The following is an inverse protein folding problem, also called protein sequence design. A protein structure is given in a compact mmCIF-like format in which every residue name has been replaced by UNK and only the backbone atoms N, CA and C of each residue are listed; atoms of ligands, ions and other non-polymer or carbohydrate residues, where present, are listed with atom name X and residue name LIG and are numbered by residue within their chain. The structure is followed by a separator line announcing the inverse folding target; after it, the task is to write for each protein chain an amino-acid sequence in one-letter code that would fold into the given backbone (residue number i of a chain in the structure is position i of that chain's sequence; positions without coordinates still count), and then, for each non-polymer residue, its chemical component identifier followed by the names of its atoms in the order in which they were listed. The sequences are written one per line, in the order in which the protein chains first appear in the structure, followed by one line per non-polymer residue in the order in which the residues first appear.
data_IF_035476648790
#
_entry.id   IF_035476648790
#
_cell.length_a   1.000
_cell.length_b   1.000
_cell.length_c   1.000
_cell.angle_alpha   90.00
_cell.angle_beta   90.00
_cell.angle_gamma   90.00
#
_symmetry.space_group_name_H-M   'P 1'
#
loop_
_entity.id
_entity.type
_entity.pdbx_description
1 polymer ?
#
# COMPACT_ATOMS: atom_id res chain seq x y z
N UNK A 1 -63.73 -54.23 18.88
CA UNK A 1 -62.69 -54.29 17.92
C UNK A 1 -61.81 -53.42 17.28
N UNK A 2 -60.96 -52.70 17.57
CA UNK A 2 -60.36 -51.13 17.28
C UNK A 2 -59.12 -51.43 17.04
N UNK A 3 -58.52 -51.61 15.91
CA UNK A 3 -57.31 -51.72 14.93
C UNK A 3 -56.39 -50.97 15.43
N UNK A 4 -54.90 -50.84 16.24
CA UNK A 4 -54.39 -49.58 16.22
C UNK A 4 -53.17 -49.68 14.59
N UNK A 5 -53.40 -48.41 13.91
CA UNK A 5 -52.02 -48.61 13.21
C UNK A 5 -51.05 -48.28 13.73
N UNK A 6 -49.67 -49.00 13.48
CA UNK A 6 -48.49 -48.34 14.02
C UNK A 6 -47.90 -46.90 12.94
N UNK A 7 -47.05 -46.49 13.78
CA UNK A 7 -46.65 -44.83 13.50
C UNK A 7 -45.43 -45.62 12.61
N UNK A 8 -45.84 -44.60 11.32
CA UNK A 8 -44.42 -44.49 10.80
C UNK A 8 -43.16 -43.53 10.89
N UNK A 9 -42.32 -44.13 10.88
CA UNK A 9 -40.63 -43.43 11.08
C UNK A 9 -40.44 -42.57 10.00
N UNK A 10 -40.05 -41.03 10.44
CA UNK A 10 -39.36 -40.27 9.65
C UNK A 10 -38.00 -40.67 8.72
N UNK A 11 -37.85 -40.40 7.68
CA UNK A 11 -36.74 -40.83 7.60
C UNK A 11 -36.05 -39.53 7.73
N UNK A 12 -34.56 -39.98 8.64
CA UNK A 12 -33.48 -39.10 9.22
C UNK A 12 -32.86 -38.58 7.61
N UNK A 13 -32.41 -37.25 8.10
CA UNK A 13 -31.53 -36.44 7.20
C UNK A 13 -30.24 -37.12 6.28
N UNK A 14 -30.25 -37.15 4.80
CA UNK A 14 -28.98 -37.93 4.07
C UNK A 14 -27.72 -37.65 4.61
N UNK A 15 -26.99 -38.54 5.06
CA UNK A 15 -25.99 -38.71 5.00
C UNK A 15 -24.75 -38.70 4.14
N UNK A 16 -23.99 -37.75 3.49
CA UNK A 16 -23.13 -37.56 3.05
C UNK A 16 -22.95 -36.80 1.35
N UNK A 17 -22.94 -35.46 1.63
CA UNK A 17 -21.94 -35.06 0.44
C UNK A 17 -21.02 -34.32 0.96
N UNK A 18 -19.86 -34.76 0.53
CA UNK A 18 -18.70 -33.86 0.71
C UNK A 18 -18.43 -32.47 0.99
N UNK A 19 -18.40 -32.32 2.04
CA UNK A 19 -17.44 -30.40 2.24
C UNK A 19 -15.95 -31.05 1.40
N UNK A 20 -15.94 -30.67 0.21
CA UNK A 20 -15.29 -30.30 -0.72
C UNK A 20 -15.15 -28.64 0.06
N UNK A 21 -13.79 -28.82 0.55
CA UNK A 21 -12.56 -28.16 1.29
C UNK A 21 -12.08 -27.64 0.22
N UNK A 22 -12.96 -25.83 -0.47
CA UNK A 22 -12.31 -24.85 -1.28
C UNK A 22 -11.04 -24.25 -0.87
N UNK A 23 -10.16 -24.91 -0.22
CA UNK A 23 -8.80 -24.44 0.12
C UNK A 23 -8.81 -23.40 -1.44
N UNK A 24 -9.11 -22.37 -1.89
CA UNK A 24 -8.38 -21.43 -2.66
C UNK A 24 -7.00 -21.08 -1.58
N UNK A 25 -6.21 -22.22 -2.24
CA UNK A 25 -4.51 -21.83 -1.88
C UNK A 25 -4.31 -20.39 -2.50
N UNK A 26 -4.05 -19.74 -1.47
CA UNK A 26 -3.39 -18.21 -2.19
C UNK A 26 -2.40 -18.37 -2.43
N UNK A 27 -2.58 -18.89 -3.64
CA UNK A 27 -1.23 -18.79 -4.67
C UNK A 27 0.04 -17.74 -4.55
N UNK A 28 -0.33 -16.74 -3.85
CA UNK A 28 0.82 -15.86 -3.53
C UNK A 28 1.40 -15.35 -2.51
N UNK A 29 1.44 -16.81 -1.25
CA UNK A 29 2.24 -16.80 -0.01
C UNK A 29 3.02 -18.26 -0.51
N UNK A 30 3.08 -18.40 -1.37
CA UNK A 30 4.28 -19.37 -2.08
C UNK A 30 5.30 -19.43 -2.47
N UNK A 31 5.69 -17.88 -2.96
CA UNK A 31 7.15 -17.35 -3.36
C UNK A 31 7.28 -16.34 -2.50
N UNK A 32 8.45 -15.79 -2.83
CA UNK A 32 9.23 -15.08 -2.41
C UNK A 32 8.99 -13.89 -2.77
N UNK A 33 8.80 -12.68 -1.81
CA UNK A 33 8.82 -11.46 -2.57
C UNK A 33 9.83 -10.83 -2.95
N UNK A 34 9.48 -10.33 -4.38
CA UNK A 34 10.54 -10.21 -5.09
C UNK A 34 10.81 -8.34 -5.36
N UNK A 35 12.14 -8.09 -4.68
CA UNK A 35 12.70 -6.49 -4.62
C UNK A 35 13.68 -6.42 -5.43
N UNK A 36 13.50 -5.40 -5.67
CA UNK A 36 14.37 -4.42 -6.68
C UNK A 36 15.35 -3.31 -5.77
N UNK A 37 16.08 -3.55 -5.85
CA UNK A 37 17.25 -2.30 -5.07
C UNK A 37 17.80 -1.28 -5.96
N UNK A 38 18.02 0.05 -6.24
CA UNK A 38 18.70 0.89 -6.48
C UNK A 38 19.04 1.81 -6.19
N UNK A 39 20.44 2.08 -6.33
CA UNK A 39 21.39 3.13 -5.43
C UNK A 39 22.39 3.01 -6.15
N UNK A 40 22.87 4.62 -6.70
CA UNK A 40 24.19 4.50 -6.75
C UNK A 40 25.43 4.16 -6.16
N UNK A 41 25.46 3.98 -4.72
CA UNK A 41 26.65 3.76 -3.85
C UNK A 41 26.32 2.29 -3.33
N UNK A 42 27.71 1.52 -3.99
CA UNK A 42 27.47 -0.07 -3.97
C UNK A 42 27.01 -0.25 -2.43
N UNK A 43 28.22 0.14 -1.18
CA UNK A 43 27.75 -0.04 0.09
C UNK A 43 26.53 0.26 0.09
N UNK A 44 25.64 1.18 0.36
CA UNK A 44 24.13 1.32 0.41
C UNK A 44 23.21 -0.22 -0.34
N UNK A 45 23.41 -0.18 -1.62
CA UNK A 45 22.94 -1.55 -2.46
C UNK A 45 23.43 -2.58 -1.22
N UNK A 46 24.91 -2.97 -1.34
CA UNK A 46 24.87 -4.24 -0.22
C UNK A 46 24.49 -4.39 1.01
N UNK A 47 24.82 -3.05 1.30
CA UNK A 47 23.74 -3.38 2.50
C UNK A 47 22.24 -3.42 2.79
N UNK A 48 22.05 -2.83 2.23
CA UNK A 48 20.48 -3.31 1.96
C UNK A 48 20.21 -4.80 1.37
N UNK A 49 20.69 -5.20 0.58
CA UNK A 49 20.71 -6.15 0.11
C UNK A 49 21.17 -7.72 1.24
N UNK A 50 22.19 -7.63 2.21
CA UNK A 50 22.59 -8.34 3.63
C UNK A 50 21.30 -8.35 4.22
N UNK A 51 20.53 -7.23 4.41
CA UNK A 51 19.68 -6.76 5.54
C UNK A 51 18.35 -7.74 4.74
N UNK A 52 17.98 -7.64 3.89
CA UNK A 52 17.13 -8.76 3.15
C UNK A 52 17.65 -10.49 2.95
N UNK A 53 18.77 -10.32 2.72
CA UNK A 53 19.11 -11.74 2.68
C UNK A 53 19.08 -12.92 4.27
N UNK A 54 18.82 -12.22 5.19
CA UNK A 54 18.22 -13.08 6.64
C UNK A 54 16.78 -13.42 6.30
N UNK A 55 15.86 -12.96 5.53
CA UNK A 55 14.17 -13.25 5.15
C UNK A 55 14.51 -14.54 4.14
N UNK A 56 13.85 -15.39 4.59
CA UNK A 56 13.06 -16.72 3.82
C UNK A 56 12.63 -16.32 2.47
N UNK A 57 11.62 -15.17 3.23
CA UNK A 57 10.34 -15.12 2.24
C UNK A 57 10.60 -13.88 1.50
N UNK A 58 12.21 -13.11 1.08
CA UNK A 58 12.52 -12.14 0.54
C UNK A 58 13.40 -12.58 -0.19
N UNK A 59 13.56 -12.32 -1.43
CA UNK A 59 14.95 -12.55 -2.54
C UNK A 59 15.04 -11.11 -3.13
N UNK A 60 16.36 -10.64 -3.54
CA UNK A 60 16.60 -9.57 -4.30
C UNK A 60 16.90 -10.09 -5.80
N UNK A 61 16.00 -9.08 -6.53
CA UNK A 61 15.62 -9.94 -7.56
C UNK A 61 16.84 -9.25 -8.81
N UNK A 62 17.09 -8.03 -8.80
CA UNK A 62 17.81 -7.05 -9.04
C UNK A 62 18.22 -6.11 -8.07
N UNK A 63 19.35 -5.52 -8.71
CA UNK A 63 20.34 -4.52 -7.95
C UNK A 63 20.83 -3.40 -8.87
N UNK A 64 20.56 -2.24 -8.94
CA UNK A 64 20.50 -1.54 -10.12
C UNK A 64 21.94 -0.67 -9.52
N UNK A 65 22.48 0.32 -10.18
CA UNK A 65 23.53 1.09 -10.24
C UNK A 65 22.81 2.87 -10.62
N UNK A 66 21.87 3.02 -11.56
CA UNK A 66 21.45 3.74 -12.50
C UNK A 66 19.92 3.64 -12.45
N UNK A 67 19.66 5.38 -12.65
CA UNK A 67 17.70 5.26 -12.67
C UNK A 67 17.38 4.15 -14.39
N UNK A 68 18.38 4.51 -15.14
CA UNK A 68 18.21 3.22 -16.38
C UNK A 68 17.86 2.37 -16.12
N UNK A 69 18.73 1.68 -15.73
CA UNK A 69 18.61 0.06 -15.01
C UNK A 69 17.14 -0.40 -14.03
N UNK A 70 17.34 0.75 -12.89
CA UNK A 70 16.13 0.10 -12.09
C UNK A 70 14.55 0.44 -12.98
N UNK A 71 14.74 0.97 -14.15
CA UNK A 71 13.32 1.39 -14.92
C UNK A 71 13.38 0.15 -15.73
N UNK A 72 14.52 -0.35 -16.19
CA UNK A 72 14.65 -1.59 -17.27
C UNK A 72 14.77 -2.62 -16.50
N UNK A 73 14.99 -3.04 -15.44
CA UNK A 73 15.01 -3.76 -14.01
C UNK A 73 13.50 -4.56 -13.88
N UNK A 74 12.87 -2.96 -13.23
CA UNK A 74 11.77 -3.31 -13.01
C UNK A 74 10.49 -3.66 -14.10
N UNK A 75 10.89 -3.46 -15.38
CA UNK A 75 9.81 -4.34 -16.51
C UNK A 75 9.97 -5.73 -16.39
N UNK A 76 11.66 -5.85 -16.65
CA UNK A 76 12.25 -7.26 -17.20
C UNK A 76 11.96 -8.26 -15.90
N UNK A 77 12.71 -7.87 -14.46
CA UNK A 77 12.47 -8.89 -13.61
C UNK A 77 10.88 -8.76 -12.93
N UNK A 78 10.03 -8.10 -13.37
CA UNK A 78 8.35 -8.01 -13.12
C UNK A 78 8.78 -8.00 -11.01
N UNK A 79 9.24 -6.96 -10.55
CA UNK A 79 9.66 -7.23 -8.85
C UNK A 79 8.40 -6.73 -8.40
N UNK A 80 7.94 -7.39 -7.32
CA UNK A 80 6.79 -6.71 -6.17
C UNK A 80 6.92 -5.50 -5.49
N UNK A 81 7.75 -4.67 -4.98
CA UNK A 81 8.17 -3.97 -4.07
C UNK A 81 9.79 -3.72 -4.63
N UNK A 82 10.26 -1.79 -5.12
CA UNK A 82 11.35 -1.47 -5.24
C UNK A 82 11.81 -0.19 -4.23
N UNK A 83 12.94 -0.56 -3.91
CA UNK A 83 13.79 0.00 -3.02
C UNK A 83 14.42 1.07 -3.72
N UNK A 84 14.64 2.83 -3.53
CA UNK A 84 15.27 3.36 -4.10
C UNK A 84 16.05 4.38 -2.91
N UNK A 85 17.46 4.03 -2.90
CA UNK A 85 18.29 4.37 -1.52
C UNK A 85 18.58 6.04 -1.62
N UNK A 86 19.39 6.33 -0.68
CA UNK A 86 19.37 7.55 -0.48
C UNK A 86 20.75 7.90 -1.22
N UNK A 87 21.42 7.20 -1.95
CA UNK A 87 22.86 7.88 -3.29
C UNK A 87 22.50 8.32 -3.83
N UNK A 88 21.01 8.66 -4.52
CA UNK A 88 21.11 9.14 -5.33
C UNK A 88 20.74 10.37 -4.84
N UNK A 89 21.00 11.63 -5.84
CA UNK A 89 20.49 13.23 -5.70
C UNK A 89 19.37 13.19 -5.94
N UNK A 90 18.29 13.79 -4.68
CA UNK A 90 16.94 13.77 -4.61
C UNK A 90 16.50 13.85 -6.00
N UNK A 91 16.59 14.57 -6.97
CA UNK A 91 16.01 14.87 -8.08
C UNK A 91 16.08 13.70 -9.23
N UNK A 92 17.03 12.72 -8.99
CA UNK A 92 17.41 11.93 -9.60
C UNK A 92 16.45 10.74 -9.10
N UNK A 93 16.21 10.80 -7.83
CA UNK A 93 15.36 9.61 -6.44
C UNK A 93 14.24 9.74 -7.27
N UNK A 94 13.27 11.17 -7.61
CA UNK A 94 12.20 11.09 -7.86
C UNK A 94 11.90 11.05 -8.89
N UNK A 95 13.34 11.08 -10.04
CA UNK A 95 13.03 10.70 -11.81
C UNK A 95 13.06 8.98 -11.50
N UNK A 96 13.57 8.98 -10.79
CA UNK A 96 13.76 7.21 -10.41
C UNK A 96 12.00 7.04 -10.28
N UNK A 97 11.87 6.98 -9.18
CA UNK A 97 10.44 6.65 -8.94
C UNK A 97 9.21 7.43 -9.75
N UNK A 98 9.37 8.65 -11.10
CA UNK A 98 8.59 8.64 -11.55
C UNK A 98 8.32 7.84 -12.58
N UNK A 99 9.62 7.41 -13.45
CA UNK A 99 9.96 6.21 -14.28
C UNK A 99 9.36 5.17 -13.82
N UNK A 100 10.10 4.37 -12.96
CA UNK A 100 9.20 3.43 -12.85
C UNK A 100 7.37 3.23 -12.69
N UNK A 101 6.92 4.30 -12.03
CA UNK A 101 5.45 4.55 -11.47
C UNK A 101 5.08 4.50 -12.47
N UNK A 102 5.65 5.35 -13.94
CA UNK A 102 4.99 5.48 -15.49
C UNK A 102 4.76 3.79 -16.22
N UNK A 103 6.01 3.26 -16.16
CA UNK A 103 6.57 1.75 -16.52
C UNK A 103 5.61 1.02 -16.06
N UNK A 104 5.57 0.88 -14.51
CA UNK A 104 5.13 -0.10 -13.72
C UNK A 104 3.90 0.83 -12.77
N UNK A 105 2.53 0.98 -13.00
CA UNK A 105 1.98 1.75 -11.70
C UNK A 105 1.66 0.84 -10.89
N UNK A 106 1.45 -0.12 -10.93
CA UNK A 106 1.33 -1.10 -9.42
C UNK A 106 2.51 -1.48 -8.63
N UNK A 107 3.60 -1.16 -9.16
CA UNK A 107 5.13 -1.43 -8.34
C UNK A 107 4.87 0.02 -7.18
N UNK A 108 5.00 -0.95 -5.97
CA UNK A 108 5.36 0.22 -4.99
C UNK A 108 6.43 0.02 -4.74
N UNK A 109 6.73 1.79 -4.64
CA UNK A 109 8.30 1.93 -4.03
C UNK A 109 8.43 2.67 -2.62
N UNK A 110 9.42 2.19 -2.10
CA UNK A 110 9.61 2.44 -0.87
C UNK A 110 11.08 3.65 -1.40
N UNK A 111 11.28 4.62 -0.51
CA UNK A 111 12.06 5.58 -0.33
C UNK A 111 13.01 5.40 0.49
N UNK A 112 14.58 4.76 0.98
CA UNK A 112 15.05 5.43 1.90
C UNK A 112 15.57 6.98 1.69
N UNK A 113 15.80 7.10 2.92
CA UNK A 113 16.73 8.85 2.94
C UNK A 113 17.29 8.43 4.20
N UNK A 114 18.45 9.69 4.00
CA UNK A 114 19.71 9.53 4.68
C UNK A 114 19.30 10.89 5.72
N UNK A 115 18.19 11.86 5.38
CA UNK A 115 18.01 12.70 6.30
C UNK A 115 16.24 12.35 6.00
N UNK A 116 15.54 11.95 6.90
CA UNK A 116 14.13 12.03 6.54
C UNK A 116 13.76 13.23 7.64
N UNK A 117 13.22 14.41 6.04
CA UNK A 117 12.28 15.57 6.09
C UNK A 117 10.70 15.31 6.01
N UNK A 118 10.12 16.16 6.40
CA UNK A 118 8.63 15.94 6.24
C UNK A 118 8.40 16.66 4.79
N UNK A 119 9.40 17.48 4.04
CA UNK A 119 9.04 18.33 2.87
C UNK A 119 9.44 17.43 1.92
N UNK A 120 10.57 16.54 2.43
CA UNK A 120 11.13 15.66 1.45
C UNK A 120 10.08 14.22 1.69
N UNK A 121 9.61 13.94 2.56
CA UNK A 121 8.25 13.16 2.06
C UNK A 121 7.29 13.41 1.53
N UNK A 122 7.05 14.70 1.61
CA UNK A 122 5.45 15.13 0.56
C UNK A 122 5.68 14.87 -0.59
N UNK A 123 7.17 15.14 -1.18
CA UNK A 123 7.63 15.39 -2.26
C UNK A 123 7.02 14.19 -3.17
N UNK A 124 8.05 13.16 -2.25
CA UNK A 124 8.08 11.58 -2.67
C UNK A 124 6.72 11.05 -2.99
N UNK A 125 5.56 11.24 -1.71
CA UNK A 125 4.28 10.62 -1.83
C UNK A 125 3.41 11.70 -3.41
N UNK A 126 4.13 12.59 -3.71
CA UNK A 126 3.15 13.46 -5.22
C UNK A 126 3.90 12.42 -6.10
N UNK A 127 4.94 11.71 -6.29
CA UNK A 127 5.12 11.09 -7.40
C UNK A 127 4.92 9.50 -7.05
N UNK A 128 4.59 9.05 -6.36
CA UNK A 128 3.41 7.92 -6.19
C UNK A 128 4.36 7.15 -5.41
N UNK A 129 4.96 7.50 -3.80
CA UNK A 129 6.23 6.33 -3.33
C UNK A 129 5.01 6.43 -1.86
N UNK A 130 4.80 5.20 -1.72
CA UNK A 130 4.12 4.16 -0.64
C UNK A 130 4.98 4.00 0.68
N UNK A 131 6.06 4.04 0.43
CA UNK A 131 7.21 3.62 1.60
C UNK A 131 8.03 4.81 1.89
N UNK A 132 8.51 5.74 2.93
CA UNK A 132 9.72 5.97 3.50
C UNK A 132 10.45 5.73 4.49
N UNK A 133 11.28 5.34 4.48
CA UNK A 133 12.52 5.40 5.38
C UNK A 133 13.54 5.99 5.70
N UNK A 134 14.14 5.76 7.41
CA UNK A 134 15.33 6.23 7.41
C UNK A 134 16.79 5.78 6.92
N UNK A 135 17.78 5.96 6.50
CA UNK A 135 18.97 5.01 6.05
C UNK A 135 19.36 4.18 7.55
N UNK A 136 19.53 4.55 8.65
CA UNK A 136 19.44 3.57 10.14
C UNK A 136 18.23 2.63 10.23
N UNK A 137 17.50 2.10 9.31
CA UNK A 137 16.70 1.18 9.49
C UNK A 137 17.46 -0.43 9.50
N UNK A 138 16.76 -1.32 10.40
CA UNK A 138 17.50 -2.39 10.90
C UNK A 138 16.65 -3.04 10.21
N UNK A 139 17.61 -4.79 9.97
CA UNK A 139 16.48 -5.77 9.22
C UNK A 139 14.85 -5.92 9.34
N UNK A 140 14.83 -6.29 10.14
CA UNK A 140 13.28 -6.32 10.69
C UNK A 140 11.98 -5.16 10.19
N UNK A 141 12.60 -3.76 10.68
CA UNK A 141 11.76 -2.88 10.05
C UNK A 141 11.65 -2.79 8.36
N UNK A 142 12.97 -2.86 7.86
CA UNK A 142 13.08 -3.36 6.13
C UNK A 142 12.07 -4.08 5.75
N UNK A 143 12.00 -5.53 6.35
CA UNK A 143 11.47 -7.10 5.87
C UNK A 143 9.95 -6.32 6.07
N UNK A 144 9.43 -5.89 7.26
CA UNK A 144 8.47 -5.20 7.65
C UNK A 144 7.80 -3.72 6.93
N UNK A 145 8.10 -3.54 6.19
CA UNK A 145 8.00 -2.36 5.28
C UNK A 145 7.91 -2.79 3.72
N UNK A 146 8.87 -3.86 3.24
CA UNK A 146 8.63 -4.69 2.24
C UNK A 146 7.08 -5.32 1.96
N UNK A 147 6.99 -6.65 3.02
CA UNK A 147 5.77 -7.18 3.30
C UNK A 147 4.57 -6.64 3.29
N UNK A 148 4.79 -5.29 3.91
CA UNK A 148 3.56 -3.66 4.19
C UNK A 148 3.43 -3.51 2.85
N UNK A 149 4.40 -2.84 2.09
CA UNK A 149 3.90 -2.70 0.97
C UNK A 149 3.10 -3.77 -0.32
N UNK A 150 3.84 -5.03 -0.28
CA UNK A 150 3.60 -5.65 -0.79
C UNK A 150 1.56 -6.45 -0.52
N UNK A 151 1.22 -6.23 0.54
CA UNK A 151 -0.13 -6.44 0.67
C UNK A 151 -1.00 -5.00 0.67
N UNK A 152 -0.12 -4.12 -0.06
CA UNK A 152 -0.86 -2.18 -0.72
C UNK A 152 -0.98 -1.84 0.66
N UNK A 153 -0.63 -1.91 1.55
CA UNK A 153 -0.35 -0.79 2.90
C UNK A 153 0.37 0.29 2.31
N UNK A 154 0.90 0.98 3.39
CA UNK A 154 2.33 2.51 3.25
C UNK A 154 2.74 2.04 4.62
N UNK A 155 3.92 2.58 4.59
CA UNK A 155 5.06 2.65 5.72
C UNK A 155 5.69 4.19 5.80
N UNK A 156 5.71 4.70 6.96
CA UNK A 156 6.28 6.21 7.40
C UNK A 156 7.17 5.75 8.41
N UNK A 157 8.25 6.66 8.15
CA UNK A 157 9.34 6.94 9.04
C UNK A 157 8.70 7.77 10.38
N UNK A 158 8.42 7.06 11.52
CA UNK A 158 8.49 7.41 12.74
C UNK A 158 8.71 8.77 13.37
N UNK A 159 10.02 9.11 12.84
CA UNK A 159 10.31 10.75 12.95
C UNK A 159 9.75 11.70 12.25
N UNK A 160 9.01 11.82 10.88
CA UNK A 160 8.27 12.26 10.34
C UNK A 160 6.70 12.58 11.15
N UNK A 161 6.39 11.95 12.02
CA UNK A 161 4.87 11.31 12.19
C UNK A 161 4.21 13.02 12.57
N UNK A 162 5.34 13.39 13.84
CA UNK A 162 5.07 14.39 14.26
C UNK A 162 4.97 15.92 13.54
N UNK A 163 5.90 16.02 12.68
CA UNK A 163 5.62 16.86 12.01
C UNK A 163 4.34 16.61 10.72
N UNK A 164 4.23 15.74 10.39
CA UNK A 164 3.45 15.46 9.48
C UNK A 164 1.82 15.83 10.17
N UNK A 165 1.65 15.29 11.46
CA UNK A 165 0.10 15.44 12.41
C UNK A 165 0.06 16.76 12.50
N UNK A 166 1.47 17.59 12.84
CA UNK A 166 1.05 19.33 12.83
C UNK A 166 0.91 19.32 11.41
N UNK A 167 1.51 19.18 10.08
CA UNK A 167 0.93 20.05 9.26
C UNK A 167 -0.28 19.69 8.41
N UNK A 168 -0.85 18.47 8.91
CA UNK A 168 -2.40 18.22 8.46
C UNK A 168 -2.92 18.85 9.11
N UNK A 169 -2.94 19.31 10.52
CA UNK A 169 -4.05 20.14 11.52
C UNK A 169 -3.97 21.49 11.29
N UNK A 170 -2.86 22.13 10.71
CA UNK A 170 -2.74 23.91 10.11
C UNK A 170 -3.48 23.36 9.65
N UNK A 171 -3.47 22.51 7.81
CA UNK A 171 -4.36 23.08 6.96
C UNK A 171 -5.84 22.71 7.10
N UNK A 172 -5.99 21.62 8.03
CA UNK A 172 -7.50 21.17 8.68
C UNK A 172 -7.79 22.98 9.24
N UNK A 173 -7.52 23.51 9.98
CA UNK A 173 -7.37 24.97 10.75
C UNK A 173 -7.83 25.95 9.87
N UNK A 174 -7.12 25.91 8.60
CA UNK A 174 -7.34 26.91 7.30
C UNK A 174 -8.73 26.72 6.65
N UNK A 175 -9.21 25.04 6.70
CA UNK A 175 -9.66 25.07 5.59
C UNK A 175 -11.29 24.46 6.23
N UNK A 176 -11.49 24.81 7.48
CA UNK A 176 -12.90 24.43 8.10
C UNK A 176 -13.32 23.12 7.57
N UNK A 177 -12.10 22.21 8.52
CA UNK A 177 -12.44 20.62 7.90
C UNK A 177 -13.33 19.79 8.98
N UNK A 178 -14.97 20.27 7.92
CA UNK A 178 -16.03 19.85 8.63
C UNK A 178 -16.23 18.35 7.69
N UNK A 179 -16.17 16.97 8.57
CA UNK A 179 -16.15 15.89 8.15
C UNK A 179 -17.71 15.55 8.04
N UNK A 180 -18.52 16.66 8.33
CA UNK A 180 -20.08 16.19 8.64
C UNK A 180 -20.76 16.59 7.07
N UNK A 181 -20.93 15.91 6.21
CA UNK A 181 -21.60 16.15 5.23
C UNK A 181 -20.42 16.37 3.58
N UNK A 182 -19.84 15.31 3.00
CA UNK A 182 -19.35 16.34 1.90
C UNK A 182 -19.73 16.77 0.86
N UNK A 183 -19.73 17.74 0.55
CA UNK A 183 -20.67 18.52 -0.62
C UNK A 183 -20.86 17.56 -1.97
N UNK A 184 -21.94 17.54 -2.25
CA UNK A 184 -22.12 16.51 -3.37
C UNK A 184 -21.36 16.13 -4.24
N UNK A 185 -21.05 17.85 -4.97
CA UNK A 185 -20.35 18.09 -5.84
C UNK A 185 -18.62 17.95 -5.57
N UNK A 186 -18.22 17.42 -4.15
CA UNK A 186 -16.85 17.09 -3.74
C UNK A 186 -16.19 15.70 -4.20
N UNK A 187 -14.96 15.63 -4.99
CA UNK A 187 -15.08 14.20 -5.12
C UNK A 187 -15.42 13.30 -4.31
N UNK A 188 -15.06 13.55 -2.93
CA UNK A 188 -15.58 12.25 -1.63
C UNK A 188 -16.92 12.44 -1.79
N UNK A 189 -17.90 13.37 -2.08
CA UNK A 189 -19.21 13.24 -2.62
C UNK A 189 -19.84 11.92 -3.37
N UNK A 190 -19.22 11.94 -3.84
CA UNK A 190 -19.36 10.74 -5.26
C UNK A 190 -18.83 9.15 -4.41
N UNK A 191 -18.75 9.20 -3.60
CA UNK A 191 -18.00 7.83 -2.83
C UNK A 191 -19.42 7.41 -2.26
N UNK A 192 -19.24 6.33 -2.10
CA UNK A 192 -20.72 5.50 -1.40
C UNK A 192 -19.94 5.48 -0.20
N UNK A 193 -21.21 4.81 0.97
CA UNK A 193 -20.60 4.95 2.42
C UNK A 193 -19.91 3.78 2.80
N UNK A 194 -19.71 2.75 1.95
CA UNK A 194 -18.76 1.85 2.19
C UNK A 194 -17.31 1.89 1.45
N UNK A 195 -17.44 2.62 0.55
CA UNK A 195 -16.09 3.75 0.19
C UNK A 195 -15.63 4.53 0.83
N UNK A 196 -16.20 5.69 1.39
CA UNK A 196 -15.97 6.24 2.32
C UNK A 196 -15.28 5.80 3.89
N UNK A 197 -15.82 4.42 4.25
CA UNK A 197 -15.44 3.53 5.52
C UNK A 197 -14.12 2.71 4.98
N UNK A 198 -14.31 2.70 3.47
CA UNK A 198 -12.68 1.68 3.18
C UNK A 198 -11.63 3.49 3.17
N UNK A 199 -12.01 4.32 2.60
CA UNK A 199 -10.99 4.59 2.46
C UNK A 199 -10.39 5.78 4.15
N UNK A 200 -11.53 5.94 5.03
CA UNK A 200 -11.12 6.02 6.33
C UNK A 200 -10.06 4.78 6.92
N UNK A 201 -10.17 3.93 6.64
CA UNK A 201 -9.54 2.92 7.34
C UNK A 201 -8.20 2.70 6.60
N UNK A 202 -7.81 2.94 5.38
CA UNK A 202 -7.03 3.23 4.63
C UNK A 202 -5.68 4.38 4.92
N UNK A 203 -6.75 5.37 5.19
CA UNK A 203 -6.30 6.91 5.56
C UNK A 203 -5.26 6.67 7.45
N UNK A 204 -5.98 5.77 7.77
CA UNK A 204 -5.53 5.30 9.09
C UNK A 204 -4.35 4.03 8.91
N UNK A 205 -3.74 4.54 7.53
CA UNK A 205 -2.53 3.28 7.48
C UNK A 205 -3.19 2.04 7.75
N UNK A 206 -4.14 1.59 7.67
CA UNK A 206 -4.41 0.12 7.55
C UNK A 206 -4.21 -0.98 6.05
N UNK A 207 -3.51 -1.99 6.06
CA UNK A 207 -3.69 -2.75 5.06
C UNK A 207 -4.72 -3.66 4.51
N UNK A 208 -4.70 -4.10 3.00
CA UNK A 208 -5.75 -4.30 2.80
C UNK A 208 -6.68 -5.34 3.43
N UNK A 209 -5.77 -6.65 4.23
CA UNK A 209 -6.23 -7.76 5.21
C UNK A 209 -6.67 -7.29 6.54
N UNK A 210 -5.94 -5.62 7.14
CA UNK A 210 -6.45 -5.49 8.27
C UNK A 210 -8.16 -4.93 7.66
N UNK A 211 -8.49 -4.36 6.34
CA UNK A 211 -9.35 -3.71 6.32
C UNK A 211 -10.20 -4.00 6.01
N UNK A 212 -10.47 -5.34 5.71
CA UNK A 212 -10.73 -6.99 5.56
C UNK A 212 -12.14 -6.95 6.84
N UNK A 213 -10.36 -7.08 7.31
CA UNK A 213 -11.37 -7.11 9.10
C UNK A 213 -12.09 -6.95 9.97
N UNK A 214 -11.59 -5.55 10.05
CA UNK A 214 -11.99 -4.70 10.55
C UNK A 214 -13.74 -4.22 9.26
N UNK A 215 -13.86 -4.66 8.28
CA UNK A 215 -15.11 -4.00 7.54
C UNK A 215 -16.06 -5.63 7.47
N UNK A 216 -15.76 -6.65 7.81
CA UNK A 216 -15.94 -8.12 8.00
C UNK A 216 -16.25 -8.37 6.81
N UNK A 217 -15.40 -8.47 5.73
CA UNK A 217 -15.44 -8.07 4.22
C UNK A 217 -14.11 -8.85 3.30
N UNK A 218 -14.35 -9.84 2.24
CA UNK A 218 -12.79 -10.64 1.73
C UNK A 218 -11.89 -9.48 1.45
N UNK A 219 -10.50 -9.49 1.56
CA UNK A 219 -9.64 -8.65 1.31
C UNK A 219 -9.48 -8.37 -0.43
N UNK A 220 -10.34 -9.70 -1.54
CA UNK A 220 -11.26 -9.17 -2.64
C UNK A 220 -11.87 -8.11 -3.16
N UNK A 221 -12.87 -8.39 -2.14
CA UNK A 221 -13.72 -7.26 -1.97
C UNK A 221 -12.96 -5.77 -1.25
N UNK A 222 -12.68 -5.38 -0.71
CA UNK A 222 -11.38 -4.55 -0.43
C UNK A 222 -10.63 -4.36 -1.47
N UNK A 223 -10.04 -4.54 -2.45
CA UNK A 223 -9.25 -4.43 -3.25
C UNK A 223 -10.00 -4.28 -4.61
N UNK A 224 -11.55 -4.51 -4.56
CA UNK A 224 -12.75 -4.03 -5.72
C UNK A 224 -12.89 -2.71 -5.08
N UNK A 225 -13.34 -2.58 -3.65
CA UNK A 225 -13.95 -1.17 -3.18
C UNK A 225 -12.75 -0.14 -3.52
N UNK A 226 -11.25 -0.27 -3.45
CA UNK A 226 -10.11 0.43 -3.66
C UNK A 226 -9.91 1.00 -5.54
N UNK A 227 -10.30 -0.05 -6.04
CA UNK A 227 -10.22 0.03 -7.67
C UNK A 227 -11.46 1.08 -7.61
N UNK A 228 -12.70 1.08 -7.21
CA UNK A 228 -13.33 2.04 -7.06
C UNK A 228 -13.85 3.49 -6.61
N UNK A 229 -12.72 3.66 -5.87
CA UNK A 229 -12.38 4.56 -4.66
C UNK A 229 -11.17 5.44 -5.93
N UNK A 230 -10.20 4.72 -6.47
CA UNK A 230 -9.05 5.18 -6.93
C UNK A 230 -9.78 5.81 -8.98
N UNK A 231 -10.76 5.32 -9.13
CA UNK A 231 -11.61 5.89 -10.16
C UNK A 231 -12.11 7.12 -9.57
N UNK A 232 -13.06 6.98 -8.82
CA UNK A 232 -13.76 7.82 -8.29
C UNK A 232 -13.07 9.41 -7.93
N UNK A 233 -12.25 8.86 -7.28
CA UNK A 233 -11.12 10.24 -6.77
C UNK A 233 -10.06 10.81 -8.09
N UNK A 234 -9.55 10.17 -8.85
CA UNK A 234 -9.14 10.56 -10.44
C UNK A 234 -7.48 10.13 -9.71
N UNK A 235 -7.70 8.65 -8.64
CA UNK A 235 -6.22 8.90 -8.11
C UNK A 235 -5.63 7.43 -8.69
N UNK A 236 -4.13 7.29 -9.03
CA UNK A 236 -3.67 6.51 -9.59
C UNK A 236 -3.18 5.10 -8.38
N UNK A 237 -2.99 5.67 -7.32
CA UNK A 237 -2.70 4.92 -6.16
C UNK A 237 -3.29 5.00 -4.73
N UNK A 238 -2.93 4.37 -3.78
CA UNK A 238 -3.33 4.69 -2.23
C UNK A 238 -2.97 5.75 -1.66
N UNK A 239 -1.67 6.16 -2.35
CA UNK A 239 -1.09 7.83 -1.91
C UNK A 239 -2.10 8.86 -2.41
N UNK A 240 -2.17 8.40 -3.73
CA UNK A 240 -3.41 9.82 -4.09
C UNK A 240 -4.60 9.92 -3.48
N UNK A 241 -4.98 8.45 -3.06
CA UNK A 241 -6.49 8.78 -2.48
C UNK A 241 -6.69 8.95 -0.92
N UNK A 242 -5.19 8.73 -0.16
CA UNK A 242 -5.28 9.45 1.04
C UNK A 242 -5.16 10.82 1.62
N UNK A 243 -4.86 11.75 0.14
CA UNK A 243 -4.38 12.73 0.00
C UNK A 243 -5.48 13.28 -0.22
N UNK A 244 -6.21 13.04 -1.33
CA UNK A 244 -7.76 13.44 -1.42
C UNK A 244 -8.19 13.26 -0.74
N UNK A 245 -8.54 12.13 0.64
CA UNK A 245 -9.54 12.27 1.44
C UNK A 245 -9.18 13.07 2.30
N UNK A 246 -8.07 13.58 2.74
CA UNK A 246 -7.35 14.85 3.44
C UNK A 246 -7.75 16.07 2.61
N UNK A 247 -8.43 16.13 1.53
CA UNK A 247 -8.81 17.54 0.69
C UNK A 247 -7.20 17.62 0.33
N UNK A 248 -6.20 17.28 0.67
CA UNK A 248 -4.96 17.95 0.00
C UNK A 248 -4.92 17.81 -1.14
N UNK A 249 -4.94 19.11 -2.10
CA UNK A 249 -4.92 19.28 -3.50
C UNK A 249 -3.41 18.92 -3.83
N UNK A 250 -2.30 17.94 -4.02
CA UNK A 250 -1.11 17.88 -4.48
C UNK A 250 -0.33 18.75 -4.77
N UNK A 251 -0.95 20.10 -5.77
CA UNK A 251 -0.86 20.56 -6.63
C UNK A 251 -0.56 21.71 -5.25
N UNK A 252 -1.07 22.03 -4.63
CA UNK A 252 -1.04 23.04 -3.74
C UNK A 252 0.18 22.94 -2.46
N UNK A 253 0.31 22.51 -2.20
CA UNK A 253 1.75 21.53 -1.56
C UNK A 253 3.13 22.16 -2.11
N UNK A 254 2.78 22.73 -3.39
CA UNK A 254 4.13 23.78 -3.82
C UNK A 254 4.12 25.03 -3.45
N UNK A 255 5.27 26.06 -2.92
CA UNK A 255 5.10 26.96 -3.12
C UNK A 255 4.87 27.49 -4.62
N UNK A 256 4.33 28.64 -5.02
CA UNK A 256 4.45 29.11 -6.23
C UNK A 256 5.65 29.02 -6.62
N UNK A 257 6.47 28.23 -8.09
CA UNK A 257 8.24 28.64 -8.34
C UNK A 257 8.04 30.44 -9.22
#
# INVERSE_FOLDING_TARGET
MTQRRPHGERPGPPEGEDAHDYAVEDETASRPTRVLIADPVDLTRQGLRGLLAAQLDLEVVASCRTVDDAVFESVARSPDVALIGYGFAEQQRLEAVRQISRSRPSLPVIVVSDRPELDAFLTCVRVGVRGYLGGNVDATVLAEAVRTLRSGGCIVEPSILGDLFAYLSRISASSGWAMNSPDKNSPLGRLSRREREVLRLMAQGMGNKEIASTLGITPGTTKTHLRHIFRKLRVSDRTGAVLAALEIDPRRLLPAA
#
